data_IF_361832914464
#
_entry.id   IF_361832914464
#
_cell.length_a   1.000
_cell.length_b   1.000
_cell.length_c   1.000
_cell.angle_alpha   90.00
_cell.angle_beta   90.00
_cell.angle_gamma   90.00
#
_symmetry.space_group_name_H-M   'P 1'
#
loop_
_entity.id
_entity.type
_entity.pdbx_description
1 polymer ?
#
# COMPACT_ATOMS: atom_id res chain seq x y z
N UNK A 1 -1.00 6.09 -13.18
CA UNK A 1 -0.02 4.98 -14.59
C UNK A 1 0.05 3.48 -13.73
N UNK A 2 0.70 3.28 -12.91
CA UNK A 2 1.02 1.81 -12.46
C UNK A 2 -0.50 1.16 -12.14
N UNK A 3 -0.99 1.57 -11.59
CA UNK A 3 -2.66 1.18 -11.46
C UNK A 3 -3.59 0.52 -12.45
N UNK A 4 -3.22 1.19 -13.84
CA UNK A 4 -3.84 0.93 -14.71
C UNK A 4 -3.31 0.32 -15.92
N UNK A 5 -1.64 0.05 -15.75
CA UNK A 5 -0.99 -0.36 -16.61
C UNK A 5 -0.78 -1.64 -17.44
N UNK A 6 -1.98 -2.28 -17.41
CA UNK A 6 -1.99 -3.31 -18.04
C UNK A 6 -3.12 -3.19 -18.77
N UNK A 7 -4.08 -2.63 -18.39
CA UNK A 7 -5.23 -1.85 -19.45
C UNK A 7 -4.63 -0.89 -20.43
N UNK A 8 -3.57 -0.05 -19.64
CA UNK A 8 -2.92 1.34 -20.95
C UNK A 8 -1.75 0.12 -22.14
N UNK A 9 -1.46 -0.69 -21.58
CA UNK A 9 -0.94 -1.48 -22.06
C UNK A 9 -1.56 -2.15 -23.25
N UNK A 10 -2.83 -2.51 -23.05
CA UNK A 10 -3.75 -3.65 -24.06
C UNK A 10 -4.06 -2.81 -24.56
N UNK A 11 -4.89 -1.43 -24.26
CA UNK A 11 -5.37 -0.37 -25.54
C UNK A 11 -4.04 -0.05 -26.58
N UNK A 12 -3.27 1.05 -26.02
CA UNK A 12 -1.94 0.58 -27.24
C UNK A 12 -1.43 -0.71 -28.51
N UNK A 13 -1.43 -1.66 -27.58
CA UNK A 13 -1.19 -2.84 -28.74
C UNK A 13 -2.24 -3.19 -29.61
N UNK A 14 -3.74 -2.95 -29.73
CA UNK A 14 -4.32 -2.98 -30.87
C UNK A 14 -4.21 -1.64 -31.93
N UNK A 15 -3.18 -0.75 -31.60
CA UNK A 15 -2.88 0.16 -32.61
C UNK A 15 -1.55 0.36 -32.86
N UNK A 16 -0.64 -0.80 -32.81
CA UNK A 16 1.19 -0.95 -32.43
C UNK A 16 1.15 -2.16 -33.37
N UNK A 17 1.19 -2.41 -34.44
CA UNK A 17 1.50 -3.86 -35.40
C UNK A 17 2.31 -4.68 -35.00
N UNK A 18 3.55 -3.94 -34.44
CA UNK A 18 4.52 -5.01 -34.01
C UNK A 18 4.46 -5.06 -32.45
N UNK A 19 3.97 -4.33 -31.95
CA UNK A 19 3.70 -4.66 -30.23
C UNK A 19 4.40 -3.19 -30.05
N UNK A 20 3.91 -2.92 -28.47
CA UNK A 20 4.65 -2.02 -27.24
C UNK A 20 6.02 -2.59 -26.79
N UNK A 21 6.22 -3.94 -27.21
CA UNK A 21 7.57 -4.24 -26.72
C UNK A 21 8.90 -3.69 -27.22
N UNK A 22 8.32 -3.70 -28.70
CA UNK A 22 9.37 -3.08 -29.93
C UNK A 22 9.67 -1.99 -30.03
N UNK A 23 8.68 -1.09 -29.58
CA UNK A 23 9.17 0.55 -29.18
C UNK A 23 10.52 0.32 -28.13
N UNK A 24 11.04 1.89 -28.57
CA UNK A 24 12.25 2.42 -27.79
C UNK A 24 11.58 2.58 -26.45
N UNK A 25 12.20 2.66 -25.06
CA UNK A 25 11.47 2.80 -24.06
C UNK A 25 11.05 3.91 -23.78
N UNK A 26 12.06 5.41 -24.19
CA UNK A 26 11.22 6.29 -23.93
C UNK A 26 9.74 7.22 -24.54
N UNK A 27 9.38 6.29 -25.81
CA UNK A 27 8.37 6.10 -26.54
C UNK A 27 7.64 5.99 -26.05
N UNK A 28 7.90 4.21 -25.52
CA UNK A 28 6.62 3.52 -25.38
C UNK A 28 6.57 4.16 -23.71
N UNK A 29 6.99 5.02 -22.84
CA UNK A 29 6.62 5.31 -21.75
C UNK A 29 5.94 7.01 -21.85
N UNK A 30 6.42 7.45 -22.61
CA UNK A 30 5.65 8.37 -23.36
C UNK A 30 4.02 8.51 -23.74
N UNK A 31 3.78 6.95 -24.59
CA UNK A 31 2.61 6.82 -25.21
C UNK A 31 1.36 5.95 -23.78
N UNK A 32 2.18 5.48 -22.63
CA UNK A 32 1.63 5.04 -21.69
C UNK A 32 1.19 6.14 -21.02
N UNK A 33 2.18 6.97 -20.48
CA UNK A 33 1.60 8.49 -19.77
C UNK A 33 0.78 9.77 -20.69
N UNK A 34 0.41 9.39 -21.95
CA UNK A 34 -0.89 10.33 -22.25
C UNK A 34 -1.80 9.69 -22.52
N UNK A 35 -1.80 8.29 -22.71
CA UNK A 35 -3.16 7.61 -22.05
C UNK A 35 -3.64 7.50 -21.03
N UNK A 36 -2.45 7.02 -19.89
CA UNK A 36 -2.84 7.35 -18.67
C UNK A 36 -3.26 9.47 -18.12
N UNK A 37 -2.90 10.20 -18.79
CA UNK A 37 -3.54 11.85 -18.61
C UNK A 37 -4.71 11.78 -18.95
N UNK A 38 -4.86 11.13 -20.20
CA UNK A 38 -6.24 11.53 -21.17
C UNK A 38 -7.49 10.71 -20.25
N UNK A 39 -6.98 9.28 -19.73
CA UNK A 39 -8.40 7.92 -19.30
C UNK A 39 -8.27 8.53 -17.78
N UNK A 40 -7.15 8.89 -17.36
CA UNK A 40 -7.79 8.95 -15.76
C UNK A 40 -7.64 10.03 -14.93
N UNK A 41 -6.91 11.09 -15.52
CA UNK A 41 -6.12 12.25 -14.93
C UNK A 41 -7.16 13.36 -15.71
N UNK A 42 -8.20 12.99 -16.05
CA UNK A 42 -9.14 14.21 -17.40
C UNK A 42 -8.52 15.28 -17.47
N UNK A 43 -7.30 14.93 -18.62
CA UNK A 43 -6.52 16.12 -19.23
C UNK A 43 -7.23 15.66 -20.43
N UNK A 44 -7.75 16.58 -21.45
CA UNK A 44 -8.27 16.60 -22.87
C UNK A 44 -7.06 15.81 -23.49
N UNK A 45 -7.85 14.85 -24.65
CA UNK A 45 -7.48 13.49 -25.49
C UNK A 45 -6.14 14.89 -26.07
N UNK A 46 -6.75 16.38 -26.96
CA UNK A 46 -5.92 17.10 -27.53
C UNK A 46 -4.54 17.55 -27.15
N UNK A 47 -4.84 17.91 -25.67
CA UNK A 47 -3.70 18.57 -24.98
C UNK A 47 -2.13 17.58 -24.61
N UNK A 48 -3.10 15.86 -24.08
CA UNK A 48 -2.05 14.83 -23.80
C UNK A 48 -1.46 14.30 -25.13
N UNK A 49 -2.00 14.20 -26.54
CA UNK A 49 -1.46 14.52 -27.57
C UNK A 49 -0.22 15.47 -27.90
N UNK A 50 -0.72 16.22 -27.46
CA UNK A 50 -0.20 17.39 -28.11
C UNK A 50 1.05 17.69 -27.34
N UNK A 51 1.44 17.32 -26.12
CA UNK A 51 2.26 17.27 -24.93
C UNK A 51 3.27 16.26 -25.29
N UNK A 52 2.83 14.42 -25.30
CA UNK A 52 3.29 13.65 -26.06
C UNK A 52 4.10 13.83 -27.02
N UNK A 53 3.21 14.76 -28.20
CA UNK A 53 4.63 15.08 -29.64
C UNK A 53 5.47 15.91 -28.93
N UNK A 54 5.18 16.84 -28.08
CA UNK A 54 6.59 17.67 -28.10
C UNK A 54 7.59 16.95 -26.85
N UNK A 55 7.29 15.81 -26.19
CA UNK A 55 8.42 15.17 -25.47
C UNK A 55 8.76 14.27 -26.41
N UNK A 56 8.40 13.49 -27.29
CA UNK A 56 9.52 12.92 -28.57
C UNK A 56 10.70 13.51 -28.95
N UNK A 57 10.08 14.66 -29.03
CA UNK A 57 11.26 15.90 -29.45
C UNK A 57 12.58 15.94 -28.35
N UNK A 58 11.98 16.37 -27.36
CA UNK A 58 12.73 16.44 -25.81
C UNK A 58 14.01 15.30 -25.78
N UNK A 59 13.30 14.37 -26.16
CA UNK A 59 13.81 12.56 -25.84
C UNK A 59 15.02 12.24 -27.10
N UNK A 60 14.62 12.99 -28.52
CA UNK A 60 15.36 12.85 -29.03
C UNK A 60 14.89 11.93 -29.78
N UNK A 61 13.99 11.46 -29.98
CA UNK A 61 13.17 10.71 -30.84
C UNK A 61 12.22 11.49 -31.95
N UNK A 62 12.18 12.46 -32.19
CA UNK A 62 11.78 12.90 -33.41
C UNK A 62 10.66 12.03 -34.28
N UNK A 63 11.93 10.84 -34.83
CA UNK A 63 11.00 10.24 -35.71
C UNK A 63 9.86 9.53 -35.33
N UNK A 64 9.33 9.06 -34.30
CA UNK A 64 8.65 8.69 -33.76
C UNK A 64 7.48 9.34 -33.55
N UNK A 65 7.14 10.80 -33.58
CA UNK A 65 6.19 11.92 -33.26
C UNK A 65 4.96 11.75 -34.46
N UNK A 66 5.35 11.55 -35.50
CA UNK A 66 3.90 10.77 -36.42
C UNK A 66 3.08 9.55 -35.91
N UNK A 67 4.23 8.53 -35.35
CA UNK A 67 3.64 7.52 -34.73
C UNK A 67 2.75 7.71 -33.28
N UNK A 68 3.43 8.62 -32.47
CA UNK A 68 2.99 8.50 -31.44
C UNK A 68 1.62 9.70 -31.57
N UNK A 69 1.20 10.36 -32.09
CA UNK A 69 0.17 11.18 -32.92
C UNK A 69 -0.89 10.80 -33.51
N UNK A 70 -0.58 9.72 -34.27
CA UNK A 70 -1.39 8.47 -35.02
C UNK A 70 -2.16 7.35 -33.87
N UNK A 71 -1.36 6.98 -32.83
CA UNK A 71 -1.64 5.83 -32.01
C UNK A 71 -2.80 6.46 -30.58
N UNK A 72 -2.18 7.66 -29.92
CA UNK A 72 -2.43 8.28 -29.28
C UNK A 72 -4.42 8.70 -29.60
N UNK A 73 -3.97 9.20 -30.88
CA UNK A 73 -5.38 9.74 -31.27
C UNK A 73 -6.95 8.63 -31.20
N UNK A 74 -6.06 7.24 -31.35
CA UNK A 74 -7.01 5.84 -31.57
C UNK A 74 -7.44 5.54 -29.77
N UNK A 75 -6.10 5.75 -29.04
CA UNK A 75 -6.18 5.17 -27.82
C UNK A 75 -6.35 5.88 -27.20
N UNK A 76 -6.47 7.04 -26.68
CA UNK A 76 -6.96 7.87 -25.56
C UNK A 76 -8.75 7.27 -25.73
N UNK A 77 -9.45 7.21 -26.79
CA UNK A 77 -10.65 7.18 -26.62
C UNK A 77 -11.27 5.33 -27.09
N UNK A 78 -10.54 4.87 -26.69
CA UNK A 78 -10.66 3.05 -27.32
C UNK A 78 -11.72 2.69 -26.06
N UNK A 79 -12.44 1.95 -26.90
CA UNK A 79 -13.94 1.73 -25.97
C UNK A 79 -13.32 0.07 -25.20
N UNK A 80 -13.32 -0.11 -24.03
CA UNK A 80 -12.98 -0.81 -23.37
C UNK A 80 -14.42 -2.11 -23.10
N UNK A 81 -15.83 -1.33 -22.97
CA UNK A 81 -16.60 -2.02 -23.26
C UNK A 81 -17.00 -2.94 -24.16
N UNK A 82 -16.02 -2.98 -25.47
CA UNK A 82 -16.03 -3.63 -26.76
C UNK A 82 -14.58 -4.47 -26.59
N UNK A 83 -13.57 -4.41 -25.70
CA UNK A 83 -12.87 -5.46 -25.96
C UNK A 83 -13.39 -6.81 -25.19
N UNK A 84 -12.49 -7.64 -26.38
CA UNK A 84 -12.79 -9.04 -25.98
C UNK A 84 -11.52 -9.78 -25.43
N UNK A 85 -11.42 -10.60 -24.76
CA UNK A 85 -10.53 -11.18 -23.87
C UNK A 85 -10.69 -12.67 -24.41
N UNK A 86 -9.58 -13.43 -24.41
CA UNK A 86 -8.83 -14.64 -24.93
C UNK A 86 -9.44 -15.55 -23.76
N UNK A 87 -9.71 -15.23 -22.42
CA UNK A 87 -9.57 -15.88 -21.58
C UNK A 87 -9.96 -14.88 -20.51
N UNK A 88 -10.65 -15.13 -19.18
CA UNK A 88 -10.33 -14.55 -17.68
C UNK A 88 -9.47 -14.31 -16.75
N UNK A 89 -8.18 -14.96 -17.16
CA UNK A 89 -7.01 -14.31 -16.74
C UNK A 89 -6.83 -13.09 -17.55
N UNK A 90 -6.70 -13.23 -19.11
CA UNK A 90 -6.37 -11.84 -19.60
C UNK A 90 -7.09 -10.69 -19.49
N UNK A 91 -8.49 -11.19 -19.26
CA UNK A 91 -9.67 -9.92 -18.68
C UNK A 91 -8.85 -9.07 -17.15
N UNK A 92 -8.70 -10.20 -16.37
CA UNK A 92 -7.91 -9.82 -15.05
C UNK A 92 -6.72 -9.38 -15.55
N UNK A 93 -5.74 -9.59 -15.94
CA UNK A 93 -4.79 -8.91 -16.24
C UNK A 93 -4.54 -7.43 -16.89
N UNK A 94 -5.99 -7.24 -17.69
CA UNK A 94 -6.27 -5.93 -18.65
C UNK A 94 -6.97 -5.57 -17.37
N UNK A 95 -8.30 -5.31 -16.73
CA UNK A 95 -8.98 -4.60 -16.06
C UNK A 95 -8.80 -4.45 -14.66
N UNK A 96 -7.77 -5.67 -14.10
CA UNK A 96 -7.64 -5.65 -13.05
C UNK A 96 -5.69 -4.58 -12.68
N UNK A 97 -5.32 -5.03 -14.35
CA UNK A 97 -3.82 -4.26 -14.81
C UNK A 97 -2.84 -4.93 -13.49
N UNK A 98 -2.91 -6.34 -13.37
CA UNK A 98 -2.09 -7.21 -12.85
C UNK A 98 -1.68 -7.86 -13.70
N UNK A 99 0.05 -8.70 -12.71
CA UNK A 99 0.94 -9.68 -13.78
C UNK A 99 0.06 -10.67 -14.15
N UNK A 100 0.05 -12.25 -14.85
CA UNK A 100 -0.28 -12.89 -14.84
C UNK A 100 -0.19 -14.06 -13.81
N UNK A 101 0.54 -13.82 -13.00
CA UNK A 101 0.96 -15.21 -11.94
C UNK A 101 -0.43 -14.14 -10.48
N UNK A 102 -0.07 -12.91 -10.29
CA UNK A 102 -1.16 -12.25 -9.76
C UNK A 102 -2.68 -13.13 -10.27
N UNK A 103 -3.19 -13.01 -11.13
CA UNK A 103 -4.27 -12.90 -12.13
C UNK A 103 -4.69 -14.45 -11.56
N UNK A 104 -3.84 -15.65 -12.26
CA UNK A 104 -4.04 -16.73 -11.99
C UNK A 104 -4.10 -17.36 -10.25
N UNK A 105 -3.23 -16.39 -9.80
CA UNK A 105 -3.18 -16.72 -8.23
C UNK A 105 -4.45 -16.26 -7.74
N UNK A 106 -5.20 -15.27 -8.02
CA UNK A 106 -6.65 -14.72 -7.84
C UNK A 106 -7.43 -15.32 -8.02
N UNK A 107 -7.75 -15.77 -9.47
CA UNK A 107 -8.59 -16.63 -9.98
C UNK A 107 -8.30 -17.78 -9.28
N UNK A 108 -7.71 -18.61 -9.31
CA UNK A 108 -7.43 -20.09 -8.39
C UNK A 108 -8.34 -19.79 -6.53
N UNK A 109 -7.88 -19.10 -6.11
CA UNK A 109 -8.71 -18.91 -4.99
C UNK A 109 -9.51 -17.68 -4.58
N UNK A 110 -9.93 -16.83 -5.48
CA UNK A 110 -11.28 -15.90 -5.51
C UNK A 110 -11.62 -16.06 -6.57
N UNK A 111 -11.70 -16.85 -7.72
CA UNK A 111 -12.87 -16.71 -8.89
C UNK A 111 -14.05 -15.49 -9.35
N UNK A 112 -14.48 -15.72 -8.32
CA UNK A 112 -16.16 -14.17 -8.35
C UNK A 112 -15.09 -13.20 -7.89
N UNK A 113 -14.55 -12.92 -6.62
CA UNK A 113 -14.01 -11.93 -6.13
C UNK A 113 -13.05 -11.50 -6.85
N UNK A 114 -11.85 -12.05 -7.73
CA UNK A 114 -10.53 -11.27 -8.22
C UNK A 114 -10.64 -10.45 -8.66
N UNK A 115 -11.26 -9.39 -9.53
CA UNK A 115 -11.67 -8.43 -10.30
C UNK A 115 -11.80 -7.36 -9.83
N UNK A 116 -12.93 -7.77 -8.10
CA UNK A 116 -13.42 -6.75 -7.29
C UNK A 116 -12.21 -6.23 -6.35
N UNK A 117 -11.12 -7.53 -5.97
CA UNK A 117 -10.22 -7.30 -5.20
C UNK A 117 -9.15 -6.23 -5.89
N UNK A 118 -8.59 -6.64 -7.44
CA UNK A 118 -7.67 -6.07 -8.34
C UNK A 118 -8.17 -4.79 -8.48
N UNK A 119 -9.67 -4.45 -8.91
CA UNK A 119 -10.30 -2.72 -9.25
C UNK A 119 -10.81 -2.18 -7.75
N UNK A 120 -10.55 -2.73 -7.02
CA UNK A 120 -10.87 -1.88 -5.41
C UNK A 120 -10.05 -0.72 -5.24
N UNK A 121 -9.93 0.27 -5.09
CA UNK A 121 -9.34 1.27 -4.72
C UNK A 121 -9.41 1.37 -3.01
N UNK A 122 -8.44 2.17 -2.34
CA UNK A 122 -8.15 2.72 -1.00
C UNK A 122 -9.38 3.71 -0.95
N UNK A 123 -10.26 3.59 0.16
CA UNK A 123 -11.73 4.11 0.68
C UNK A 123 -11.22 5.67 0.67
N UNK A 124 -11.88 6.18 -0.78
CA UNK A 124 -12.09 7.52 -0.83
C UNK A 124 -11.23 8.21 -0.53
N UNK A 125 -9.65 7.79 -0.48
CA UNK A 125 -8.36 8.58 -0.01
C UNK A 125 -8.57 9.10 1.90
N UNK A 126 -9.14 7.80 2.45
CA UNK A 126 -9.39 8.18 3.89
C UNK A 126 -8.12 7.66 4.52
N UNK A 127 -7.58 7.94 5.49
CA UNK A 127 -6.41 7.02 6.17
C UNK A 127 -6.69 7.05 7.67
N UNK A 128 -6.39 5.41 7.93
CA UNK A 128 -6.74 4.72 9.09
C UNK A 128 -5.81 5.16 9.91
N UNK A 129 -6.36 5.29 11.21
CA UNK A 129 -5.37 5.92 12.49
C UNK A 129 -5.76 5.44 13.56
N UNK A 130 -4.98 5.38 14.50
CA UNK A 130 -4.94 4.72 16.05
C UNK A 130 -4.99 6.00 16.46
N UNK A 131 -5.40 6.40 17.54
CA UNK A 131 -5.56 7.19 18.82
C UNK A 131 -4.86 6.83 20.19
N UNK A 132 -4.03 7.68 20.70
CA UNK A 132 -2.88 7.34 21.40
C UNK A 132 -4.15 7.60 22.80
N UNK A 133 -4.57 6.24 23.54
CA UNK A 133 -4.85 6.58 24.90
C UNK A 133 -4.30 7.17 26.33
N UNK A 134 -3.07 7.42 26.06
CA UNK A 134 -2.24 8.59 26.63
C UNK A 134 -2.87 9.43 26.83
N UNK A 135 -3.19 9.90 25.73
CA UNK A 135 -3.35 11.50 25.03
C UNK A 135 -5.02 11.65 25.24
N UNK A 136 -5.52 10.56 24.55
CA UNK A 136 -7.10 11.31 23.53
C UNK A 136 -7.94 10.02 23.40
N UNK A 137 -9.13 10.22 23.42
CA UNK A 137 -10.26 8.98 22.87
C UNK A 137 -9.92 9.14 21.31
N UNK A 138 -10.74 8.30 20.79
CA UNK A 138 -11.09 8.70 19.64
C UNK A 138 -11.85 9.40 18.64
N UNK A 139 -12.86 9.93 19.72
CA UNK A 139 -13.92 10.87 19.79
C UNK A 139 -13.14 12.07 20.16
N UNK A 140 -12.18 12.38 20.76
CA UNK A 140 -11.31 13.67 20.81
C UNK A 140 -10.64 13.75 20.00
N UNK A 141 -9.73 12.55 19.22
CA UNK A 141 -9.00 12.81 18.28
C UNK A 141 -9.51 13.33 16.98
N UNK A 142 -10.50 12.84 16.79
CA UNK A 142 -11.64 13.40 15.62
C UNK A 142 -11.48 14.91 16.10
N UNK A 143 -12.14 15.55 17.04
CA UNK A 143 -12.80 16.65 17.43
C UNK A 143 -10.69 17.39 16.76
N UNK A 144 -9.88 17.50 17.35
CA UNK A 144 -8.78 17.78 17.41
C UNK A 144 -8.16 17.65 15.37
N UNK A 145 -8.20 16.47 15.18
CA UNK A 145 -8.02 16.85 13.76
C UNK A 145 -8.85 18.04 12.86
N UNK A 146 -10.04 17.40 13.13
CA UNK A 146 -10.92 18.77 12.41
C UNK A 146 -10.46 20.18 12.61
N UNK A 147 -10.39 20.53 13.81
CA UNK A 147 -9.43 21.43 14.44
C UNK A 147 -8.05 22.09 13.71
N UNK A 148 -7.52 21.17 13.42
CA UNK A 148 -5.70 21.06 12.51
C UNK A 148 -5.94 20.76 11.12
N UNK A 149 -7.28 21.05 10.61
CA UNK A 149 -7.42 21.36 9.15
C UNK A 149 -7.53 19.53 8.24
N UNK A 150 -7.57 18.70 8.99
CA UNK A 150 -8.15 17.33 8.20
C UNK A 150 -9.68 17.61 7.45
N UNK A 151 -9.99 17.67 6.56
CA UNK A 151 -11.22 17.48 5.46
C UNK A 151 -12.61 16.98 6.39
N UNK A 152 -12.36 15.48 6.72
CA UNK A 152 -13.15 14.75 7.34
C UNK A 152 -11.97 14.05 8.76
N UNK A 153 -12.70 13.45 9.62
CA UNK A 153 -12.40 12.64 10.70
C UNK A 153 -13.64 12.39 11.02
N UNK A 154 -13.73 11.29 11.26
CA UNK A 154 -14.82 9.82 11.81
C UNK A 154 -13.92 8.67 12.85
N UNK A 155 -14.56 8.45 13.60
CA UNK A 155 -14.30 6.89 14.26
C UNK A 155 -14.58 5.45 13.28
N UNK A 156 -13.43 4.95 13.54
CA UNK A 156 -13.18 3.40 12.71
C UNK A 156 -14.48 2.43 13.26
N UNK A 157 -14.16 1.28 12.53
CA UNK A 157 -14.71 0.31 12.90
C UNK A 157 -13.94 -0.44 14.15
N UNK A 158 -13.05 -0.60 14.06
CA UNK A 158 -11.91 -0.63 15.31
C UNK A 158 -11.90 0.40 16.69
N UNK A 159 -12.48 -0.63 17.81
CA UNK A 159 -12.18 0.47 18.81
C UNK A 159 -11.08 1.50 19.02
N UNK A 160 -11.02 2.35 19.42
CA UNK A 160 -9.61 3.73 19.35
C UNK A 160 -9.28 3.93 17.83
N UNK A 161 -9.77 2.81 16.81
CA UNK A 161 -9.53 3.47 15.53
C UNK A 161 -10.25 4.97 14.94
N UNK A 162 -9.74 5.83 13.61
CA UNK A 162 -10.11 7.16 13.44
C UNK A 162 -10.08 6.85 11.58
N UNK A 163 -10.83 7.09 11.20
CA UNK A 163 -10.71 7.31 9.20
C UNK A 163 -10.33 8.97 9.28
N UNK A 164 -9.60 9.33 8.90
CA UNK A 164 -9.55 10.55 8.35
C UNK A 164 -9.08 11.54 7.11
N UNK A 165 -9.11 12.45 6.78
CA UNK A 165 -8.44 12.38 5.33
C UNK A 165 -7.88 13.88 5.41
N UNK A 166 -6.30 14.00 4.85
CA UNK A 166 -5.99 15.16 4.76
C UNK A 166 -5.84 15.84 3.37
N UNK A 167 -4.98 17.19 3.65
CA UNK A 167 -4.32 17.53 2.50
C UNK A 167 -2.46 17.77 2.90
N UNK A 168 -1.65 16.55 2.32
CA UNK A 168 -0.68 15.80 2.29
C UNK A 168 -0.46 14.44 3.09
N UNK A 169 0.33 14.76 3.61
CA UNK A 169 0.71 13.39 4.39
C UNK A 169 0.34 13.35 5.88
N UNK A 170 -0.68 12.44 6.35
CA UNK A 170 -0.83 12.43 7.95
C UNK A 170 0.37 12.38 9.05
N UNK A 171 1.84 11.86 8.16
CA UNK A 171 2.80 11.78 9.73
C UNK A 171 3.66 13.44 9.06
N UNK A 172 3.33 14.23 8.97
CA UNK A 172 2.96 15.61 8.42
C UNK A 172 2.90 16.65 9.68
N UNK A 173 1.92 16.07 10.12
CA UNK A 173 0.80 16.60 10.42
C UNK A 173 1.24 17.07 12.31
N UNK A 174 1.15 17.82 12.40
CA UNK A 174 1.61 18.24 14.34
C UNK A 174 1.22 17.44 15.06
N UNK A 175 0.05 17.31 15.00
CA UNK A 175 -0.75 16.13 16.10
C UNK A 175 -0.17 14.66 16.15
N UNK A 176 0.39 14.00 14.88
CA UNK A 176 1.28 12.69 14.66
C UNK A 176 2.90 13.33 15.51
N UNK A 177 3.47 14.69 15.26
CA UNK A 177 4.56 14.69 15.60
C UNK A 177 4.81 14.56 17.14
N UNK A 178 3.23 15.02 17.93
CA UNK A 178 3.53 15.06 19.14
C UNK A 178 2.62 13.43 19.64
N UNK A 179 2.34 12.84 19.08
CA UNK A 179 2.11 11.48 19.02
C UNK A 179 0.71 11.07 19.48
N UNK A 180 -0.11 12.09 19.04
CA UNK A 180 -1.47 11.71 19.57
C UNK A 180 -2.23 10.57 18.93
N UNK A 181 -1.36 10.04 17.78
CA UNK A 181 -1.84 8.99 17.01
C UNK A 181 -0.85 8.49 16.31
N UNK A 182 -0.36 7.53 15.77
CA UNK A 182 0.10 6.31 14.77
C UNK A 182 -0.87 6.39 13.51
N UNK A 183 -0.06 6.25 12.01
CA UNK A 183 -1.01 5.73 11.16
C UNK A 183 -1.16 3.94 11.09
N UNK A 184 -2.24 3.52 11.01
CA UNK A 184 -2.22 1.61 11.34
C UNK A 184 -3.65 1.69 10.38
N UNK A 185 -3.39 0.09 9.48
CA UNK A 185 -4.57 -0.26 8.97
C UNK A 185 -5.97 -0.70 9.64
N UNK A 186 -6.68 -0.57 9.87
CA UNK A 186 -8.24 -1.39 10.52
C UNK A 186 -7.38 -2.80 11.10
N UNK A 187 -7.11 -3.87 9.75
CA UNK A 187 -7.33 -4.86 9.42
C UNK A 187 -5.67 -5.16 10.31
N UNK A 188 -4.56 -4.36 10.18
CA UNK A 188 -3.70 -4.39 11.00
C UNK A 188 -3.86 -4.43 12.59
N UNK A 189 -4.42 -3.29 12.78
CA UNK A 189 -5.08 -3.50 14.20
C UNK A 189 -5.74 -4.48 14.48
N UNK A 190 -7.13 -5.26 14.00
CA UNK A 190 -7.18 -6.30 14.34
C UNK A 190 -6.39 -7.25 14.45
N UNK A 191 -5.57 -7.71 13.86
CA UNK A 191 -4.25 -9.06 13.75
C UNK A 191 -3.72 -8.60 15.29
N UNK A 192 -3.36 -7.02 15.70
CA UNK A 192 -2.53 -6.95 16.57
C UNK A 192 -3.60 -7.26 18.27
N UNK A 193 -4.92 -7.03 17.75
CA UNK A 193 -6.27 -7.17 19.02
C UNK A 193 -6.10 -8.63 19.26
N UNK A 194 -6.16 -9.21 18.61
CA UNK A 194 -5.95 -10.90 18.41
C UNK A 194 -5.26 -11.74 19.42
N UNK A 195 -4.02 -10.71 19.27
CA UNK A 195 -2.67 -11.40 20.34
C UNK A 195 -3.45 -11.10 21.83
N UNK A 196 -4.40 -10.79 22.29
CA UNK A 196 -4.94 -10.40 23.44
C UNK A 196 -4.03 -10.35 24.40
N UNK A 197 -2.99 -9.21 24.36
CA UNK A 197 -1.84 -8.71 25.18
C UNK A 197 -2.85 -8.27 26.55
N UNK A 198 -2.20 -8.56 27.59
CA UNK A 198 -2.37 -7.97 28.75
C UNK A 198 -2.11 -7.36 29.76
N UNK A 199 -2.15 -6.60 30.66
CA UNK A 199 -1.26 -6.06 31.61
C UNK A 199 -0.20 -6.78 32.30
N UNK A 200 1.01 -6.56 32.19
CA UNK A 200 1.88 -7.60 33.02
C UNK A 200 2.60 -8.78 32.25
N UNK A 201 2.13 -8.60 30.94
CA UNK A 201 2.96 -9.96 30.40
C UNK A 201 4.06 -9.71 29.87
N UNK A 202 4.54 -10.96 29.04
CA UNK A 202 5.52 -10.66 28.59
C UNK A 202 5.42 -11.16 27.06
N UNK A 203 5.62 -9.54 26.26
CA UNK A 203 5.36 -10.09 24.90
C UNK A 203 6.22 -10.30 23.81
N UNK A 204 6.16 -10.90 22.92
CA UNK A 204 7.19 -10.58 21.59
C UNK A 204 6.41 -10.13 20.16
N UNK A 205 7.23 -9.22 20.03
CA UNK A 205 6.80 -9.34 18.24
C UNK A 205 8.05 -9.02 17.26
N UNK A 206 8.37 -9.85 16.68
CA UNK A 206 9.57 -10.41 16.16
C UNK A 206 9.21 -10.28 14.47
N UNK A 207 8.72 -9.40 14.03
CA UNK A 207 8.59 -8.84 12.71
C UNK A 207 7.85 -7.24 13.09
N UNK A 208 8.50 -6.61 13.96
CA UNK A 208 7.64 -5.30 14.58
C UNK A 208 7.50 -3.88 13.65
N UNK A 209 8.78 -3.56 13.13
CA UNK A 209 8.96 -2.38 12.04
C UNK A 209 8.07 -2.30 11.11
N UNK A 210 7.25 -1.08 10.81
CA UNK A 210 7.70 0.36 11.64
C UNK A 210 6.99 0.45 12.86
N UNK A 211 6.62 -0.61 14.04
CA UNK A 211 6.09 -0.33 14.80
C UNK A 211 4.54 0.00 15.27
N UNK A 212 3.98 -0.29 14.32
CA UNK A 212 2.46 0.26 14.63
C UNK A 212 1.61 -1.15 15.88
N UNK A 213 1.89 -2.58 15.07
CA UNK A 213 1.54 -3.28 15.87
C UNK A 213 1.90 -3.60 17.30
N UNK A 214 3.10 -3.21 17.61
CA UNK A 214 3.83 -2.92 18.82
C UNK A 214 3.26 -2.13 19.70
N UNK A 215 3.27 -0.66 18.77
CA UNK A 215 2.42 0.26 19.83
C UNK A 215 1.10 -0.18 20.35
N UNK A 216 0.40 -0.73 19.51
CA UNK A 216 -1.32 -1.43 19.88
C UNK A 216 -0.90 -2.69 20.87
N UNK A 217 -0.07 -3.14 21.06
CA UNK A 217 0.31 -4.24 22.10
C UNK A 217 0.97 -3.53 23.33
N UNK A 218 1.41 -2.50 23.46
CA UNK A 218 1.84 -1.28 24.48
C UNK A 218 0.59 -0.95 24.81
N UNK A 219 -0.31 -0.59 24.56
CA UNK A 219 -1.76 -0.02 24.57
C UNK A 219 -2.51 -1.20 25.18
N UNK A 220 -2.68 -2.08 24.90
CA UNK A 220 -3.23 -3.47 25.42
C UNK A 220 -3.01 -3.51 26.70
N UNK A 221 -1.11 -3.53 26.71
CA UNK A 221 -1.02 -3.50 27.79
C UNK A 221 -0.84 -3.20 29.04
N UNK A 222 -1.84 -1.60 28.69
CA UNK A 222 -1.56 -0.25 29.55
C UNK A 222 0.01 -0.13 29.95
N UNK A 223 0.64 0.14 28.54
CA UNK A 223 2.40 0.54 29.41
C UNK A 223 3.08 -0.42 30.28
N UNK A 224 2.62 -1.50 31.00
CA UNK A 224 2.94 -1.93 31.76
C UNK A 224 3.13 -4.05 31.23
N UNK A 225 4.39 -4.50 32.05
CA UNK A 225 4.66 -5.90 31.68
C UNK A 225 6.28 -5.38 31.10
N UNK A 226 5.96 -6.18 29.45
CA UNK A 226 7.37 -6.40 28.93
C UNK A 226 7.32 -6.58 27.50
N UNK A 227 7.45 -5.87 26.46
CA UNK A 227 7.24 -5.84 24.95
C UNK A 227 8.81 -6.06 24.31
N UNK A 228 9.15 -7.15 24.16
CA UNK A 228 10.59 -6.79 22.72
C UNK A 228 9.95 -7.15 21.61
N UNK A 229 10.15 -5.58 21.10
CA UNK A 229 10.30 -5.49 19.39
C UNK A 229 11.59 -5.31 18.86
N UNK A 230 10.83 -6.90 17.78
CA UNK A 230 12.55 -7.50 16.94
C UNK A 230 12.37 -7.07 15.45
N UNK A 231 13.36 -6.32 14.48
CA UNK A 231 13.23 -6.66 13.27
C UNK A 231 14.37 -7.54 12.89
N UNK A 232 14.70 -7.27 11.55
CA UNK A 232 15.84 -7.93 11.15
C UNK A 232 17.52 -7.07 10.83
N UNK A 233 16.80 -5.67 10.77
CA UNK A 233 17.85 -4.67 10.18
C UNK A 233 18.11 -3.92 11.36
N UNK A 234 18.81 -3.25 11.38
CA UNK A 234 19.33 -2.08 12.76
C UNK A 234 18.55 -0.76 12.63
N UNK A 235 17.87 -0.80 11.21
CA UNK A 235 17.53 0.63 10.79
C UNK A 235 15.96 0.87 11.16
N UNK A 236 15.75 -0.79 10.37
CA UNK A 236 14.28 -1.05 10.96
C UNK A 236 13.87 -1.08 12.61
N UNK A 237 14.56 -1.49 13.37
CA UNK A 237 14.74 -1.51 14.88
C UNK A 237 14.60 0.11 15.28
N UNK A 238 15.51 0.86 14.70
CA UNK A 238 15.39 2.49 14.91
C UNK A 238 13.70 2.76 14.70
N UNK A 239 13.29 2.57 13.39
CA UNK A 239 12.12 3.07 13.53
C UNK A 239 10.54 2.29 14.11
N UNK A 240 11.42 1.80 15.00
CA UNK A 240 10.20 1.42 16.36
C UNK A 240 10.35 2.20 17.26
N UNK A 241 11.96 2.22 17.74
CA UNK A 241 12.20 2.79 18.88
C UNK A 241 11.84 4.00 18.48
N UNK A 242 11.37 5.18 17.95
CA UNK A 242 11.23 6.59 17.03
C UNK A 242 9.91 6.58 17.26
N UNK A 243 8.81 5.25 16.93
CA UNK A 243 7.74 5.51 17.16
C UNK A 243 7.23 4.87 18.21
N UNK A 244 7.82 4.28 19.41
CA UNK A 244 8.21 4.08 20.95
C UNK A 244 7.76 5.39 21.62
N UNK A 245 9.01 5.85 21.46
CA UNK A 245 9.50 7.00 22.33
C UNK A 245 8.29 8.45 21.53
N UNK A 246 8.31 8.61 20.39
CA UNK A 246 6.88 9.51 19.94
C UNK A 246 5.30 9.21 20.97
N UNK A 247 5.14 7.65 21.25
CA UNK A 247 3.78 7.73 21.59
C UNK A 247 4.24 7.70 23.21
N UNK A 248 4.93 7.49 23.63
CA UNK A 248 5.55 7.02 24.93
C UNK A 248 5.29 6.15 25.77
N UNK A 249 5.71 4.78 25.06
CA UNK A 249 5.90 3.60 25.51
C UNK A 249 7.15 2.71 25.90
N UNK A 250 8.21 3.77 25.82
CA UNK A 250 9.47 3.36 26.19
C UNK A 250 9.52 2.84 27.53
N UNK A 251 8.58 2.94 28.34
CA UNK A 251 8.61 2.47 29.83
C UNK A 251 8.38 0.80 29.44
N UNK A 252 8.13 -0.10 28.53
CA UNK A 252 7.28 -1.25 28.59
C UNK A 252 7.79 -2.18 27.10
N UNK A 253 8.35 -1.12 26.35
CA UNK A 253 8.88 -1.93 24.95
C UNK A 253 10.50 -1.61 25.11
N UNK A 254 10.99 -2.56 24.83
CA UNK A 254 12.52 -2.64 24.27
C UNK A 254 12.26 -3.08 23.04
N UNK A 255 13.81 -2.54 22.12
CA UNK A 255 13.72 -2.68 21.23
C UNK A 255 15.00 -3.64 20.76
N UNK A 256 14.90 -4.73 19.99
CA UNK A 256 16.04 -5.80 19.53
C UNK A 256 16.14 -5.80 17.89
N UNK A 257 17.49 -6.30 17.36
CA UNK A 257 17.46 -6.57 16.23
C UNK A 257 17.82 -7.90 16.39
N UNK A 258 17.11 -9.03 15.69
CA UNK A 258 16.68 -10.16 15.82
C UNK A 258 16.57 -10.68 14.31
N UNK A 259 16.85 -11.75 13.71
CA UNK A 259 16.55 -12.82 12.77
C UNK A 259 15.41 -13.89 13.72
N UNK A 260 14.27 -13.21 13.12
CA UNK A 260 13.62 -14.47 13.51
C UNK A 260 12.99 -15.75 12.92
N UNK A 261 13.82 -15.82 11.99
CA UNK A 261 13.99 -17.20 11.20
C UNK A 261 15.17 -18.38 12.35
N UNK A 262 15.50 -17.18 13.40
CA UNK A 262 16.83 -18.13 14.21
C UNK A 262 16.72 -18.02 15.14
N UNK A 263 16.85 -19.76 16.04
CA UNK A 263 16.50 -19.37 17.68
C UNK A 263 17.91 -18.50 18.19
N UNK A 264 16.86 -17.73 19.13
CA UNK A 264 17.99 -16.30 19.75
C UNK A 264 17.83 -16.68 21.30
N UNK A 265 18.49 -17.40 21.85
CA UNK A 265 18.82 -17.34 23.48
C UNK A 265 18.57 -16.56 24.48
N UNK A 266 18.55 -15.18 23.80
CA UNK A 266 18.04 -14.19 24.67
C UNK A 266 17.37 -13.52 24.44
N UNK A 267 16.13 -14.31 23.76
CA UNK A 267 14.91 -14.09 24.26
C UNK A 267 13.77 -14.68 25.64
N UNK A 268 13.13 -14.10 25.61
CA UNK A 268 12.79 -14.51 26.76
C UNK A 268 11.88 -15.40 26.79
N UNK A 269 11.12 -16.56 27.78
CA UNK A 269 9.82 -16.98 27.06
C UNK A 269 8.38 -15.77 27.40
N UNK A 270 7.44 -16.03 26.28
CA UNK A 270 6.86 -15.31 26.61
C UNK A 270 5.34 -15.68 26.95
N UNK A 271 4.63 -15.38 27.12
CA UNK A 271 3.01 -15.19 27.51
C UNK A 271 2.18 -14.68 26.18
N UNK A 272 3.04 -13.94 25.30
CA UNK A 272 2.13 -13.91 23.97
C UNK A 272 3.52 -13.79 22.48
N UNK A 273 2.91 -14.44 21.46
CA UNK A 273 4.07 -13.81 21.09
C UNK A 273 3.20 -13.41 18.98
N UNK A 274 3.90 -12.58 18.63
CA UNK A 274 3.04 -12.48 17.30
C UNK A 274 4.21 -11.86 16.40
N UNK A 275 4.06 -12.58 15.17
CA UNK A 275 4.77 -13.07 14.28
C UNK A 275 3.83 -12.54 13.03
N UNK A 276 4.37 -10.92 12.71
CA UNK A 276 3.56 -10.39 11.67
C UNK A 276 4.89 -10.52 10.25
N UNK A 277 5.19 -11.46 9.59
CA UNK A 277 6.09 -12.11 8.74
C UNK A 277 5.89 -11.43 7.37
N UNK A 278 6.72 -10.68 6.90
CA UNK A 278 7.02 -10.30 5.14
C UNK A 278 6.26 -11.29 4.59
N UNK A 279 5.52 -10.67 3.20
CA UNK A 279 4.14 -11.49 2.55
C UNK A 279 4.65 -11.18 1.39
N UNK A 280 3.62 -11.34 0.78
CA UNK A 280 3.35 -10.70 -1.08
C UNK A 280 2.83 -9.44 -0.59
N UNK A 281 2.45 -9.26 -0.10
CA UNK A 281 1.39 -7.66 -0.04
C UNK A 281 0.05 -7.61 -0.47
N UNK A 282 -0.54 -8.36 -0.99
CA UNK A 282 -1.33 -8.70 -1.93
C UNK A 282 -2.79 -8.42 -0.95
N UNK A 283 -2.68 -8.02 -0.01
CA UNK A 283 -3.94 -7.54 0.82
C UNK A 283 -3.36 -5.92 0.73
N UNK A 284 -2.36 -5.84 0.31
CA UNK A 284 -2.70 -3.97 0.25
C UNK A 284 -2.73 -3.25 -1.46
N UNK A 285 -2.83 -4.12 -2.45
CA UNK A 285 -2.82 -3.97 -3.68
C UNK A 285 -3.34 -2.62 -3.98
N UNK A 286 -4.60 -2.04 -2.77
CA UNK A 286 -5.06 -0.53 -3.63
C UNK A 286 -4.55 0.38 -2.76
N UNK A 287 -3.19 0.29 -1.86
CA UNK A 287 -2.30 1.27 -1.33
C UNK A 287 -1.19 1.01 -2.25
N UNK A 288 -0.45 -0.05 -2.82
CA UNK A 288 1.03 -0.07 -3.51
C UNK A 288 0.58 -1.03 -4.69
N UNK A 289 -0.06 -0.09 -5.87
CA UNK A 289 -0.47 -0.55 -7.18
C UNK A 289 0.62 -1.42 -8.00
N UNK A 290 2.26 -0.97 -7.66
CA UNK A 290 3.78 -1.84 -7.78
C UNK A 290 3.34 -3.43 -7.59
N UNK A 291 2.76 -4.02 -6.41
CA UNK A 291 2.61 -5.10 -6.17
C UNK A 291 1.86 -5.92 -6.91
N UNK A 292 1.03 -4.83 -7.42
CA UNK A 292 0.42 -6.16 -9.18
C UNK A 292 1.35 -6.97 -9.81
N UNK A 293 2.35 -6.21 -10.25
CA UNK A 293 3.83 -6.73 -11.40
C UNK A 293 4.62 -7.51 -10.75
N UNK A 294 4.41 -7.83 -8.95
CA UNK A 294 5.62 -8.70 -8.67
C UNK A 294 5.16 -9.97 -8.34
N UNK A 295 6.30 -11.00 -8.62
CA UNK A 295 5.24 -12.48 -8.41
C UNK A 295 5.50 -13.10 -6.89
N UNK A 296 4.01 -13.15 -6.59
CA UNK A 296 3.26 -13.47 -5.54
C UNK A 296 4.14 -15.13 -4.47
N UNK A 297 4.75 -15.54 -5.49
CA UNK A 297 5.39 -16.96 -5.23
C UNK A 297 6.84 -16.93 -4.65
N UNK A 298 7.57 -15.49 -4.77
CA UNK A 298 8.75 -15.65 -4.15
C UNK A 298 8.58 -14.88 -2.57
N UNK A 299 7.48 -14.71 -2.05
CA UNK A 299 7.42 -14.63 -0.51
C UNK A 299 6.36 -15.80 0.42
N UNK A 300 5.93 -17.11 -1.09
CA UNK A 300 4.81 -18.25 -0.26
C UNK A 300 5.58 -19.22 0.24
N UNK A 301 6.80 -19.22 0.37
CA UNK A 301 8.32 -19.98 0.78
C UNK A 301 8.71 -20.34 2.69
N UNK A 302 8.03 -18.99 2.52
CA UNK A 302 8.07 -18.28 4.25
C UNK A 302 7.75 -19.76 5.06
N UNK A 303 7.67 -20.47 4.78
CA UNK A 303 7.69 -21.80 6.30
C UNK A 303 7.96 -21.52 7.50
N UNK A 304 7.81 -21.05 8.73
CA UNK A 304 7.86 -20.46 9.36
C UNK A 304 8.40 -22.02 10.21
N UNK A 305 9.65 -22.33 11.09
CA UNK A 305 9.64 -23.26 11.59
C UNK A 305 8.59 -24.09 12.90
#
# INVERSE_FOLDING_TARGET
>A
MLEHRGTIDFILEQFLPKGLAKLDAPVREILRAAVAQARYMQVPVSAAVNEAVKLTRSFKKSSASGLVNAVLRKACVYDLDKAVFKDEIEKLMVLGSASREVAEFLHRHYPEEALGILTHTADGGMTSLRANPLKVSAAQLCELLMQNGAKSAEPGIVPGSVLARFEGSPAEQELFRQGYYHVEGQASQLAALCVEAKPGDTVLDLCAAPGGKTLLLAEEMQGTGRLISCDVTENRVQLIAKAVERMGFTACVETLCNDASRPNPKLPQADRILVDAPCSGLGILAKKPDIRYKSPVSYTHLTLP
#
